data_IF_609371793527
#
_entry.id   IF_609371793527
#
_cell.length_a   1.000
_cell.length_b   1.000
_cell.length_c   1.000
_cell.angle_alpha   90.00
_cell.angle_beta   90.00
_cell.angle_gamma   90.00
#
_symmetry.space_group_name_H-M   'P 1'
#
loop_
_entity.id
_entity.type
_entity.pdbx_description
1 polymer ?
#
# COMPACT_ATOMS: atom_id res chain seq x y z
N UNK A 1 22.40 -5.59 -7.49
CA UNK A 1 20.95 -5.45 -6.91
C UNK A 1 20.47 -6.09 -5.87
N UNK A 2 20.12 -7.45 -6.38
CA UNK A 2 19.57 -8.74 -5.70
C UNK A 2 20.70 -9.30 -4.44
N UNK A 3 22.40 -8.93 -5.36
CA UNK A 3 23.69 -9.42 -4.59
C UNK A 3 24.09 -8.57 -3.80
N UNK A 4 23.73 -7.05 -3.24
CA UNK A 4 23.92 -6.41 -2.46
C UNK A 4 23.32 -6.58 -0.98
N UNK A 5 22.10 -6.52 -1.36
CA UNK A 5 21.07 -7.19 0.00
C UNK A 5 21.64 -8.34 0.85
N UNK A 6 22.58 -8.20 1.70
CA UNK A 6 22.99 -9.32 2.34
C UNK A 6 22.47 -10.25 2.92
N UNK A 7 22.84 -11.49 2.52
CA UNK A 7 22.68 -13.10 2.32
C UNK A 7 21.79 -13.27 4.60
N UNK A 8 21.19 -13.88 4.28
CA UNK A 8 20.14 -13.86 5.55
C UNK A 8 21.22 -14.77 6.35
N UNK A 9 22.13 -15.61 6.10
CA UNK A 9 23.26 -16.28 6.85
C UNK A 9 24.08 -15.50 7.73
N UNK A 10 24.43 -14.44 6.94
CA UNK A 10 25.29 -13.39 7.73
C UNK A 10 24.64 -12.80 9.07
N UNK A 11 23.08 -12.82 9.19
CA UNK A 11 22.46 -11.77 10.02
C UNK A 11 22.30 -12.64 11.54
N UNK A 12 22.23 -11.72 12.53
CA UNK A 12 21.95 -12.60 13.49
C UNK A 12 20.66 -13.36 13.86
N UNK A 13 19.87 -14.57 14.15
CA UNK A 13 18.84 -15.11 14.64
C UNK A 13 17.68 -13.87 14.84
N UNK A 14 18.00 -13.15 15.65
CA UNK A 14 16.98 -12.14 15.75
C UNK A 14 16.82 -10.74 14.63
N UNK A 15 17.93 -10.21 13.77
CA UNK A 15 17.52 -9.65 12.88
C UNK A 15 16.83 -10.00 11.98
N UNK A 16 17.22 -12.02 11.95
CA UNK A 16 16.32 -12.65 10.59
C UNK A 16 14.85 -12.83 10.95
N UNK A 17 14.15 -12.95 12.31
CA UNK A 17 13.04 -12.95 13.00
C UNK A 17 12.31 -12.01 12.78
N UNK A 18 13.11 -10.40 13.23
CA UNK A 18 12.45 -9.46 13.11
C UNK A 18 12.16 -8.97 10.99
N UNK A 19 13.11 -8.81 10.45
CA UNK A 19 12.91 -9.24 8.96
C UNK A 19 11.56 -10.36 8.71
N UNK A 20 11.33 -11.17 8.55
CA UNK A 20 10.80 -12.14 8.77
C UNK A 20 9.12 -11.45 8.66
N UNK A 21 9.11 -11.19 10.31
CA UNK A 21 8.03 -10.83 11.26
C UNK A 21 7.41 -9.27 10.01
N UNK A 22 8.05 -8.13 9.64
CA UNK A 22 8.19 -7.31 8.85
C UNK A 22 7.46 -7.61 7.84
N UNK A 23 7.90 -8.75 6.95
CA UNK A 23 7.09 -9.10 5.70
C UNK A 23 5.78 -9.68 5.72
N UNK A 24 6.10 -10.71 6.94
CA UNK A 24 4.21 -10.83 7.01
C UNK A 24 3.36 -9.77 7.78
N UNK A 25 4.17 -8.71 8.29
CA UNK A 25 3.18 -7.67 9.07
C UNK A 25 2.16 -6.73 7.45
N UNK A 26 4.16 -6.45 6.60
CA UNK A 26 3.64 -5.84 5.84
C UNK A 26 2.28 -6.32 4.32
N UNK A 27 2.37 -7.66 4.11
CA UNK A 27 1.46 -8.85 3.48
C UNK A 27 0.21 -8.78 3.93
N UNK A 28 0.05 -8.13 5.65
CA UNK A 28 -1.37 -8.95 5.91
C UNK A 28 -1.70 -7.68 5.72
N UNK A 29 -1.00 -6.44 6.18
CA UNK A 29 -1.22 -4.93 6.07
C UNK A 29 -2.23 -4.69 4.68
N UNK A 30 -1.47 -5.15 3.56
CA UNK A 30 -1.65 -4.68 2.12
C UNK A 30 -3.24 -5.37 2.37
N UNK A 31 -3.26 -6.68 2.15
CA UNK A 31 -4.49 -7.59 1.76
C UNK A 31 -5.44 -6.80 2.70
N UNK A 32 -5.32 -6.36 4.05
CA UNK A 32 -6.88 -5.68 4.66
C UNK A 32 -6.69 -4.46 3.97
N UNK A 33 -5.69 -3.54 3.37
CA UNK A 33 -5.98 -2.40 3.13
C UNK A 33 -6.84 -2.23 1.72
N UNK A 34 -6.13 -3.10 0.86
CA UNK A 34 -6.81 -3.57 -0.37
C UNK A 34 -8.09 -3.97 -0.59
N UNK A 35 -8.54 -5.21 1.02
CA UNK A 35 -9.92 -4.90 0.92
C UNK A 35 -10.99 -4.23 1.39
N UNK A 36 -10.41 -3.22 2.32
CA UNK A 36 -11.18 -2.18 3.09
C UNK A 36 -11.38 -1.05 1.92
N UNK A 37 -10.60 -0.83 1.35
CA UNK A 37 -10.77 0.39 0.12
C UNK A 37 -11.92 0.02 -1.24
N UNK A 38 -11.82 -1.20 -1.45
CA UNK A 38 -12.50 -1.60 -2.57
C UNK A 38 -13.62 -1.76 -1.53
N UNK A 39 -13.99 -2.25 -0.12
CA UNK A 39 -15.08 -2.48 0.42
C UNK A 39 -16.30 -0.71 0.80
N UNK A 40 -15.06 0.20 1.04
CA UNK A 40 -15.32 1.40 0.92
C UNK A 40 -15.96 2.03 -0.35
N UNK A 41 -14.89 2.28 -1.32
CA UNK A 41 -15.59 2.46 -2.79
C UNK A 41 -17.01 1.43 -3.05
N UNK A 42 -16.84 0.38 -3.10
CA UNK A 42 -18.56 -0.42 -3.42
C UNK A 42 -19.44 0.28 -2.44
N UNK A 43 -19.69 0.61 -1.14
CA UNK A 43 -20.64 1.07 -1.17
C UNK A 43 -20.65 2.69 -0.59
N UNK A 44 -19.88 3.42 -1.29
CA UNK A 44 -20.20 4.65 -1.88
C UNK A 44 -20.85 4.89 -2.67
N UNK A 45 -20.02 4.01 -3.55
CA UNK A 45 -20.57 3.94 -5.31
C UNK A 45 -22.20 3.30 -5.56
N UNK A 46 -22.20 2.14 -4.53
CA UNK A 46 -23.34 1.39 -4.46
C UNK A 46 -24.59 2.02 -4.51
N UNK A 47 -24.67 3.13 -3.22
CA UNK A 47 -25.72 3.70 -2.75
C UNK A 47 -26.55 4.14 -3.32
N UNK A 48 -25.92 5.52 -4.52
CA UNK A 48 -26.77 6.02 -5.58
C UNK A 48 -27.66 4.78 -6.21
N UNK A 49 -27.54 3.86 -6.47
CA UNK A 49 -27.63 2.31 -7.79
C UNK A 49 -29.09 2.22 -7.03
N UNK A 50 -28.15 2.02 -5.44
CA UNK A 50 -29.48 1.15 -4.86
C UNK A 50 -30.85 2.30 -4.25
N UNK A 51 -30.81 3.41 -4.17
CA UNK A 51 -31.49 4.55 -4.13
C UNK A 51 -32.71 4.40 -5.58
N UNK A 52 -31.85 4.41 -6.71
CA UNK A 52 -32.34 4.80 -7.75
C UNK A 52 -33.31 3.38 -8.01
N UNK A 53 -32.81 2.42 -7.75
CA UNK A 53 -33.53 0.96 -7.96
C UNK A 53 -34.50 0.74 -6.91
N UNK A 54 -34.62 1.07 -5.62
CA UNK A 54 -35.64 0.82 -4.83
C UNK A 54 -36.63 1.64 -5.13
N UNK A 55 -36.38 3.43 -5.28
CA UNK A 55 -37.64 4.04 -5.47
C UNK A 55 -38.57 3.90 -7.00
N UNK A 56 -37.14 3.58 -8.10
CA UNK A 56 -38.14 3.31 -9.17
C UNK A 56 -38.54 2.14 -9.73
N UNK A 57 -38.17 1.23 -9.02
CA UNK A 57 -38.94 -0.48 -8.96
C UNK A 57 -39.79 -0.21 -8.15
N UNK A 58 -39.45 -0.32 -6.82
CA UNK A 58 -40.18 -1.01 -5.86
C UNK A 58 -41.21 0.02 -5.47
N UNK A 59 -40.80 1.32 -5.48
CA UNK A 59 -41.73 2.33 -5.37
C UNK A 59 -42.62 3.05 -6.06
N UNK A 60 -42.31 2.76 -6.77
CA UNK A 60 -42.82 3.24 -8.39
C UNK A 60 -42.50 5.03 -8.53
N UNK A 61 -41.46 5.25 -7.84
CA UNK A 61 -41.35 6.92 -8.24
C UNK A 61 -40.43 7.30 -9.14
N UNK A 62 -40.90 8.32 -9.86
CA UNK A 62 -40.00 9.05 -10.48
C UNK A 62 -39.06 10.00 -10.00
N UNK A 63 -37.85 9.42 -10.05
CA UNK A 63 -36.64 9.94 -9.23
C UNK A 63 -35.38 9.77 -10.81
N UNK A 64 -34.84 11.10 -10.41
CA UNK A 64 -33.60 11.72 -11.32
C UNK A 64 -32.45 10.98 -11.15
N UNK A 65 -31.71 10.20 -12.25
CA UNK A 65 -30.83 9.47 -12.60
C UNK A 65 -29.42 9.86 -11.44
N UNK A 66 -29.41 9.83 -10.84
CA UNK A 66 -28.13 10.51 -9.90
C UNK A 66 -26.94 9.25 -10.25
N UNK A 67 -26.08 9.58 -10.16
CA UNK A 67 -24.79 9.20 -10.73
C UNK A 67 -23.77 9.58 -9.73
N UNK A 68 -22.85 8.80 -9.34
CA UNK A 68 -21.83 8.92 -7.97
C UNK A 68 -20.53 10.13 -8.31
N UNK A 69 -20.34 9.80 -9.00
CA UNK A 69 -18.86 10.90 -9.49
C UNK A 69 -19.57 12.12 -10.18
N UNK A 70 -20.77 11.72 -10.75
CA UNK A 70 -21.25 13.20 -11.62
C UNK A 70 -20.42 13.60 -12.87
N UNK A 71 -19.91 12.56 -13.72
CA UNK A 71 -18.78 12.87 -14.75
C UNK A 71 -19.46 13.60 -16.10
N UNK A 72 -19.11 14.74 -16.22
CA UNK A 72 -20.03 14.97 -17.58
C UNK A 72 -19.84 14.22 -18.89
N UNK A 73 -21.20 14.06 -19.19
CA UNK A 73 -21.24 13.32 -20.39
C UNK A 73 -21.64 13.83 -21.65
N UNK A 74 -21.01 13.58 -22.94
CA UNK A 74 -21.82 13.71 -23.88
C UNK A 74 -22.83 13.96 -24.25
N UNK A 75 -23.53 12.64 -23.56
CA UNK A 75 -25.02 12.01 -24.16
C UNK A 75 -26.08 12.55 -22.92
N UNK A 76 -27.26 12.23 -23.42
CA UNK A 76 -28.36 12.76 -21.99
C UNK A 76 -28.73 10.77 -21.90
N UNK A 77 -29.05 10.49 -20.63
CA UNK A 77 -28.78 9.63 -20.03
C UNK A 77 -30.72 9.59 -19.02
N UNK A 78 -30.70 10.32 -18.46
CA UNK A 78 -32.03 11.08 -17.83
C UNK A 78 -33.29 9.76 -18.21
N UNK A 79 -33.34 10.07 -19.55
CA UNK A 79 -34.61 9.37 -19.96
C UNK A 79 -34.54 7.59 -20.69
N UNK A 80 -33.10 7.11 -19.89
CA UNK A 80 -32.76 6.15 -20.52
C UNK A 80 -32.44 4.95 -19.32
N UNK A 81 -32.54 4.23 -18.83
CA UNK A 81 -32.36 3.15 -17.49
C UNK A 81 -30.84 2.57 -17.96
N UNK A 82 -30.95 1.76 -19.45
CA UNK A 82 -29.81 1.12 -19.88
C UNK A 82 -28.50 2.30 -19.94
N UNK A 83 -29.04 3.29 -20.18
CA UNK A 83 -27.35 4.21 -20.94
C UNK A 83 -26.76 4.49 -19.35
N UNK A 84 -28.48 4.82 -18.41
CA UNK A 84 -27.83 5.03 -17.06
C UNK A 84 -26.97 4.10 -16.54
N UNK A 85 -27.59 2.66 -16.19
CA UNK A 85 -26.90 1.72 -15.96
C UNK A 85 -24.98 1.35 -16.32
N UNK A 86 -25.14 2.08 -17.86
CA UNK A 86 -24.03 1.70 -18.28
C UNK A 86 -22.71 2.95 -18.18
N UNK A 87 -23.45 4.03 -17.89
CA UNK A 87 -22.51 5.13 -17.09
C UNK A 87 -21.94 4.47 -15.50
N UNK A 88 -22.97 4.62 -15.46
CA UNK A 88 -22.86 4.02 -13.91
C UNK A 88 -21.36 2.85 -13.87
N UNK A 89 -21.46 1.88 -14.40
CA UNK A 89 -20.52 0.52 -14.74
C UNK A 89 -19.34 1.24 -15.14
N UNK A 90 -19.48 1.95 -16.05
CA UNK A 90 -18.23 3.25 -16.28
C UNK A 90 -17.47 4.17 -15.22
N UNK A 91 -18.23 4.90 -14.40
CA UNK A 91 -17.70 5.37 -13.20
C UNK A 91 -17.76 4.72 -12.52
N UNK A 92 -18.29 3.94 -11.84
CA UNK A 92 -17.47 2.81 -10.76
C UNK A 92 -16.35 2.14 -11.00
N UNK A 93 -15.75 1.79 -12.21
CA UNK A 93 -14.62 1.21 -12.71
C UNK A 93 -13.73 2.46 -12.70
N UNK A 94 -13.86 3.79 -13.25
CA UNK A 94 -12.80 5.17 -12.79
C UNK A 94 -12.51 5.20 -11.21
N UNK A 95 -13.57 5.05 -10.59
CA UNK A 95 -13.13 5.59 -9.39
C UNK A 95 -12.35 3.73 -8.74
N UNK A 96 -12.68 3.04 -9.05
CA UNK A 96 -11.84 1.95 -8.49
C UNK A 96 -10.04 2.05 -9.31
N UNK A 97 -9.98 2.22 -10.19
CA UNK A 97 -9.15 2.23 -10.79
C UNK A 97 -8.20 3.74 -10.21
N UNK A 98 -8.52 4.74 -9.84
CA UNK A 98 -8.34 6.16 -9.37
C UNK A 98 -7.79 4.97 -7.92
N UNK A 99 -9.25 4.75 -6.89
CA UNK A 99 -8.51 4.19 -6.04
C UNK A 99 -7.39 3.50 -5.57
N UNK A 100 -7.38 2.13 -6.33
CA UNK A 100 -6.18 1.57 -6.55
C UNK A 100 -4.55 1.87 -6.82
N UNK A 101 -4.85 2.98 -7.83
CA UNK A 101 -3.20 4.24 -8.07
C UNK A 101 -2.97 4.34 -7.13
N UNK A 102 -3.80 5.07 -6.00
CA UNK A 102 -3.81 6.24 -4.86
C UNK A 102 -3.07 4.78 -4.06
N UNK A 103 -3.91 3.56 -3.41
CA UNK A 103 -3.21 2.61 -2.97
C UNK A 103 -2.15 1.45 -2.81
N UNK A 104 -1.95 1.85 -4.45
CA UNK A 104 -0.57 1.36 -4.86
C UNK A 104 0.81 2.51 -4.08
N UNK A 105 0.60 3.48 -4.83
CA UNK A 105 1.46 4.73 -4.23
C UNK A 105 1.54 4.83 -3.05
N UNK A 106 0.48 4.63 -2.31
CA UNK A 106 1.04 4.81 -0.85
C UNK A 106 1.44 3.41 -0.23
N UNK A 107 1.13 1.93 -0.60
CA UNK A 107 1.84 1.14 -0.53
C UNK A 107 3.47 1.01 -0.79
N UNK A 108 3.69 1.80 -2.15
CA UNK A 108 4.91 1.87 -2.34
C UNK A 108 5.73 3.01 -1.30
N UNK A 109 5.37 4.06 -0.99
CA UNK A 109 5.69 4.68 0.06
C UNK A 109 5.86 3.75 1.90
N UNK A 110 5.31 3.33 2.16
CA UNK A 110 4.46 2.55 3.04
C UNK A 110 6.05 1.42 2.87
N UNK A 111 6.13 0.73 1.99
CA UNK A 111 6.75 -0.49 2.18
C UNK A 111 8.55 0.28 2.28
N UNK A 112 9.01 1.43 1.46
CA UNK A 112 10.13 1.70 1.37
C UNK A 112 10.33 2.56 2.86
N UNK A 113 9.53 3.24 3.58
CA UNK A 113 9.84 3.93 4.95
C UNK A 113 9.72 2.58 5.84
N UNK A 114 9.19 1.10 5.68
CA UNK A 114 9.54 0.02 6.74
C UNK A 114 10.77 -0.76 5.97
N UNK A 115 11.54 -0.49 5.02
CA UNK A 115 12.76 -0.93 4.60
C UNK A 115 13.76 0.15 5.28
N UNK A 116 13.41 0.99 4.91
CA UNK A 116 14.60 1.85 5.56
C UNK A 116 14.61 2.26 7.32
N UNK A 117 13.65 1.80 8.28
CA UNK A 117 13.34 1.39 9.13
C UNK A 117 13.94 0.44 9.61
N UNK A 118 14.28 -0.66 8.96
CA UNK A 118 15.03 -2.24 9.27
C UNK A 118 16.24 -1.49 8.73
N UNK A 119 16.72 -0.75 7.83
CA UNK A 119 17.86 -0.24 7.89
C UNK A 119 18.56 0.15 8.69
N UNK A 120 18.57 1.17 9.35
CA UNK A 120 18.43 2.02 10.40
C UNK A 120 18.74 0.69 11.96
N UNK A 121 17.69 0.24 11.83
CA UNK A 121 17.56 -0.64 12.55
C UNK A 121 18.86 -1.92 12.27
N UNK A 122 19.56 -2.07 11.43
CA UNK A 122 20.43 -3.49 11.66
C UNK A 122 21.62 -2.11 12.19
N UNK A 123 21.74 -1.18 11.19
CA UNK A 123 22.98 -0.41 11.51
C UNK A 123 23.22 0.09 13.03
N UNK A 124 21.92 0.17 13.60
CA UNK A 124 21.83 0.28 15.29
C UNK A 124 22.54 -0.43 16.00
N UNK A 125 22.28 -1.98 15.66
CA UNK A 125 22.18 -3.24 16.31
C UNK A 125 24.11 -3.42 16.00
N UNK A 126 24.31 -3.36 14.80
CA UNK A 126 25.97 -3.24 14.52
C UNK A 126 26.59 -2.84 15.54
N UNK A 127 26.10 -1.39 14.99
CA UNK A 127 27.17 -0.48 15.73
C UNK A 127 27.13 -0.70 17.58
N UNK A 128 26.35 -1.24 18.04
CA UNK A 128 26.02 -1.40 19.41
C UNK A 128 26.89 -3.05 19.76
N UNK A 129 26.85 -3.31 19.15
CA UNK A 129 27.82 -4.97 18.74
C UNK A 129 29.33 -4.59 19.20
N UNK A 130 29.71 -3.46 18.37
CA UNK A 130 30.86 -2.97 18.12
C UNK A 130 30.97 -2.69 19.08
N UNK A 131 30.62 -1.38 19.72
CA UNK A 131 30.85 -0.89 20.96
C UNK A 131 30.91 -1.46 22.06
N UNK A 132 29.83 -2.68 22.25
CA UNK A 132 30.17 -3.60 23.36
C UNK A 132 31.42 -4.57 23.52
N UNK A 133 32.73 -4.16 22.11
CA UNK A 133 33.99 -5.16 22.16
C UNK A 133 34.82 -4.32 23.17
N UNK A 134 35.44 -5.13 23.63
CA UNK A 134 36.49 -4.59 25.08
C UNK A 134 37.99 -4.95 24.60
N UNK A 135 38.48 -5.10 23.00
CA UNK A 135 39.65 -5.17 22.76
C UNK A 135 39.70 -3.69 21.82
N UNK A 136 40.12 -2.67 21.81
CA UNK A 136 40.24 -1.63 21.14
C UNK A 136 40.46 -1.61 19.20
N UNK A 137 41.74 -2.72 19.33
CA UNK A 137 42.16 -2.73 18.03
C UNK A 137 40.89 -3.57 16.99
N UNK A 138 40.38 -4.82 17.81
CA UNK A 138 39.46 -5.29 17.16
C UNK A 138 38.01 -4.60 16.85
N UNK A 139 38.15 -3.33 18.00
CA UNK A 139 36.74 -2.31 17.99
C UNK A 139 36.78 -1.75 16.72
N UNK A 140 38.18 -1.22 16.57
CA UNK A 140 38.24 0.51 15.34
C UNK A 140 38.13 -0.59 14.06
N UNK A 141 38.81 -1.87 13.56
CA UNK A 141 39.05 -3.18 12.57
C UNK A 141 37.27 -3.02 11.77
N UNK A 142 36.52 -3.56 13.06
CA UNK A 142 35.27 -3.97 12.88
C UNK A 142 34.11 -3.01 12.49
N UNK A 143 34.70 -0.94 12.84
CA UNK A 143 34.19 0.26 13.04
C UNK A 143 34.34 0.32 11.53
N UNK A 144 35.96 0.71 10.98
CA UNK A 144 36.32 0.70 9.61
C UNK A 144 35.16 -0.41 8.73
N UNK A 145 35.25 -1.69 9.01
CA UNK A 145 34.80 -2.32 8.00
C UNK A 145 32.96 -2.04 7.69
N UNK A 146 32.36 -2.01 8.66
CA UNK A 146 31.22 -1.32 8.76
C UNK A 146 30.64 -0.27 8.25
N UNK A 147 31.35 1.00 8.27
CA UNK A 147 31.71 2.04 7.51
C UNK A 147 31.66 2.00 6.13
N UNK A 148 32.52 0.90 6.19
CA UNK A 148 33.43 1.01 4.37
C UNK A 148 31.72 0.70 4.17
N UNK A 149 31.48 -0.76 4.28
CA UNK A 149 29.76 -1.86 3.89
C UNK A 149 29.03 -0.61 3.33
N UNK A 150 28.56 0.08 4.64
CA UNK A 150 27.63 0.92 4.31
C UNK A 150 27.58 2.53 3.52
N UNK A 151 28.70 2.99 3.35
CA UNK A 151 28.99 3.45 2.24
C UNK A 151 28.76 3.35 1.07
N UNK A 152 28.57 2.14 0.61
CA UNK A 152 28.71 1.50 -0.59
C UNK A 152 26.98 1.23 -0.73
N UNK A 153 26.25 1.49 0.13
CA UNK A 153 24.72 1.55 -0.06
C UNK A 153 24.14 2.34 -0.44
N UNK A 154 25.39 3.86 -0.46
CA UNK A 154 24.97 5.03 -0.75
C UNK A 154 25.16 5.33 -2.33
N UNK A 155 26.32 4.37 -2.86
CA UNK A 155 26.13 4.29 -4.32
C UNK A 155 25.32 3.37 -5.21
#
# INVERSE_FOLDING_TARGET
MEKEWRIDESLSPKLITMKRKFVRQTVLYNKISCLSVTIACSIYLLNPLVMVFVNKIFLHRDVPYTVALGLSTPFNYDDNFFIYITLFIVEFRLALIVAYELQCSQYFITISLNYLTILFLIIKEEFKDILSLTDDLVREEKLKETITRHSKLLE
#
